data_IF_927957978774
#
_entry.id   IF_927957978774
#
_cell.length_a   1.000
_cell.length_b   1.000
_cell.length_c   1.000
_cell.angle_alpha   90.00
_cell.angle_beta   90.00
_cell.angle_gamma   90.00
#
_symmetry.space_group_name_H-M   'P 1'
#
loop_
_entity.id
_entity.type
_entity.pdbx_description
1 polymer ?
#
# COMPACT_ATOMS: atom_id res chain seq x y z
N UNK A 1 6.20 13.77 6.77
CA UNK A 1 5.29 14.00 5.68
C UNK A 1 3.75 13.77 5.50
N UNK A 2 2.69 14.02 4.90
CA UNK A 2 1.25 13.85 4.73
C UNK A 2 1.51 12.78 4.60
N UNK A 3 -0.03 11.84 4.78
CA UNK A 3 -0.80 10.25 4.12
C UNK A 3 -0.77 10.53 2.51
N UNK A 4 0.22 9.80 2.15
CA UNK A 4 -0.39 9.12 0.87
C UNK A 4 -1.52 7.97 0.82
N UNK A 5 -2.42 8.13 -0.39
CA UNK A 5 -3.82 7.35 -0.38
C UNK A 5 -4.00 7.10 -1.73
N UNK A 6 -4.05 5.60 -2.48
CA UNK A 6 -4.50 5.23 -3.24
C UNK A 6 -5.62 4.33 -3.02
N UNK A 7 -6.79 4.23 -3.58
CA UNK A 7 -8.19 3.58 -2.94
C UNK A 7 -8.22 2.79 -1.37
N UNK A 8 -7.87 2.15 -1.06
CA UNK A 8 -8.27 1.27 0.04
C UNK A 8 -6.49 1.25 1.17
N UNK A 9 -5.20 1.81 -0.05
CA UNK A 9 -4.38 1.49 0.56
C UNK A 9 -3.88 3.26 1.32
N UNK A 10 -3.35 3.21 2.54
CA UNK A 10 -3.16 4.76 3.13
C UNK A 10 -1.20 4.36 3.63
N UNK A 11 -0.58 5.27 3.30
CA UNK A 11 0.51 5.33 3.54
C UNK A 11 0.98 6.70 4.70
N UNK A 12 1.18 5.84 5.86
CA UNK A 12 1.60 6.57 6.92
C UNK A 12 2.70 6.69 6.80
N UNK A 13 3.87 7.79 7.20
CA UNK A 13 4.85 8.22 7.45
C UNK A 13 5.50 7.11 8.74
N UNK A 14 6.36 6.25 8.88
CA UNK A 14 7.06 5.45 9.80
C UNK A 14 8.53 5.75 10.10
N UNK A 15 8.91 6.00 11.59
CA UNK A 15 10.22 6.08 11.76
C UNK A 15 11.02 5.60 11.53
N UNK A 16 10.70 3.87 11.78
CA UNK A 16 11.47 2.93 11.93
C UNK A 16 10.88 1.67 10.91
N UNK A 17 11.25 0.63 10.08
CA UNK A 17 10.81 -0.70 9.35
C UNK A 17 11.04 -1.57 10.62
N UNK A 18 9.85 -2.45 10.98
CA UNK A 18 10.17 -3.75 11.71
C UNK A 18 9.30 -4.99 10.80
N UNK A 19 10.34 -5.89 11.66
CA UNK A 19 9.39 -7.21 10.76
C UNK A 19 10.66 -7.71 9.66
N UNK A 20 10.07 -9.19 9.12
CA UNK A 20 10.73 -9.78 8.25
C UNK A 20 10.37 -9.24 6.85
N UNK A 21 11.98 -9.42 6.03
CA UNK A 21 11.32 -8.87 5.26
C UNK A 21 11.07 -9.14 4.01
N UNK A 22 9.91 -9.27 2.71
CA UNK A 22 9.10 -9.87 2.26
C UNK A 22 9.75 -10.10 0.87
N UNK A 23 9.93 -11.05 0.22
CA UNK A 23 10.54 -10.85 -1.06
C UNK A 23 9.26 -10.53 -2.42
N UNK A 24 8.40 -9.90 -2.30
CA UNK A 24 7.17 -9.31 -3.42
C UNK A 24 6.99 -7.47 -2.76
N UNK A 25 6.42 -6.65 -3.64
CA UNK A 25 6.20 -5.38 -3.15
C UNK A 25 4.49 -5.25 -3.83
N UNK A 26 3.93 -6.20 -2.83
CA UNK A 26 2.05 -5.98 -3.19
C UNK A 26 2.33 -5.50 -1.58
N UNK A 27 1.46 -4.41 -1.42
CA UNK A 27 0.93 -3.79 -0.20
C UNK A 27 -0.82 -4.21 -0.09
N UNK A 28 -1.42 -4.75 -1.17
CA UNK A 28 -2.42 -5.03 -0.89
C UNK A 28 -3.10 -5.89 -1.81
N UNK A 29 -3.79 -6.95 -1.63
CA UNK A 29 -5.25 -7.02 -2.81
C UNK A 29 -6.24 -6.35 -2.76
N UNK A 30 -6.27 -5.79 -3.94
CA UNK A 30 -7.49 -4.74 -4.27
C UNK A 30 -9.12 -5.12 -3.62
N UNK A 31 -9.81 -4.45 -3.71
CA UNK A 31 -11.18 -5.01 -3.71
C UNK A 31 -11.99 -6.02 -4.80
N UNK A 32 -11.31 -5.54 -5.86
CA UNK A 32 -11.80 -6.41 -6.84
C UNK A 32 -10.89 -7.85 -6.91
N UNK A 33 -11.28 -9.09 -7.21
CA UNK A 33 -10.25 -10.56 -7.37
C UNK A 33 -9.47 -9.85 -8.44
N UNK A 34 -8.44 -10.16 -7.92
CA UNK A 34 -6.90 -10.13 -8.94
C UNK A 34 -6.21 -8.73 -9.46
N UNK A 35 -6.91 -8.17 -8.49
CA UNK A 35 -6.04 -6.57 -8.45
C UNK A 35 -5.02 -6.25 -7.61
N UNK A 36 -3.79 -5.93 -7.69
CA UNK A 36 -3.30 -5.24 -6.67
C UNK A 36 -2.38 -3.85 -6.45
N UNK A 37 -2.79 -3.50 -4.94
CA UNK A 37 -1.57 -2.16 -5.13
C UNK A 37 -0.46 -2.46 -4.97
N UNK A 38 0.16 -2.71 -5.77
CA UNK A 38 1.52 -2.53 -5.79
C UNK A 38 2.94 -1.71 -6.14
N UNK A 39 4.14 -1.50 -5.36
CA UNK A 39 5.32 -1.39 -6.31
C UNK A 39 5.73 -1.63 -7.73
N UNK A 40 5.56 -0.52 -8.54
CA UNK A 40 5.38 -0.80 -10.14
C UNK A 40 7.13 -0.57 -10.59
N UNK A 41 7.33 0.76 -10.34
CA UNK A 41 8.75 1.17 -10.39
C UNK A 41 9.72 1.88 -9.12
N UNK A 42 10.39 1.87 -9.24
CA UNK A 42 12.03 2.10 -8.46
C UNK A 42 12.18 0.90 -7.28
N UNK A 43 13.33 1.38 -6.40
CA UNK A 43 13.83 1.05 -5.31
C UNK A 43 12.65 0.80 -4.10
N UNK A 44 12.16 -0.60 -4.25
CA UNK A 44 11.54 -0.47 -2.64
C UNK A 44 12.13 -1.98 -1.88
N UNK A 45 11.59 -1.76 -0.52
CA UNK A 45 11.29 -2.92 0.41
C UNK A 45 10.20 -3.39 0.97
N UNK A 46 9.94 -4.59 1.26
CA UNK A 46 8.59 -4.40 2.11
C UNK A 46 8.68 -5.34 2.85
N UNK A 47 7.94 -5.13 4.14
CA UNK A 47 8.39 -5.72 5.56
C UNK A 47 7.13 -6.01 6.11
N UNK A 48 7.01 -7.22 6.76
CA UNK A 48 5.82 -7.36 7.62
C UNK A 48 6.28 -7.72 8.86
N UNK A 49 5.44 -7.21 10.19
CA UNK A 49 5.52 -7.41 11.42
C UNK A 49 3.77 -7.59 12.05
N UNK A 50 3.58 -9.04 12.57
CA UNK A 50 2.18 -9.10 13.11
C UNK A 50 0.87 -8.46 12.30
N UNK A 51 0.87 -8.83 10.72
CA UNK A 51 0.09 -8.29 10.35
C UNK A 51 0.45 -7.35 9.76
N UNK A 52 0.66 -6.46 10.42
CA UNK A 52 1.63 -4.92 9.54
C UNK A 52 2.70 -4.69 8.33
N UNK A 53 2.28 -4.15 7.28
CA UNK A 53 3.39 -4.18 6.42
C UNK A 53 4.04 -2.34 6.86
N UNK A 54 5.40 -2.89 6.21
CA UNK A 54 6.15 -1.18 6.25
C UNK A 54 7.02 -1.49 4.59
N UNK A 55 6.54 0.00 3.71
CA UNK A 55 7.52 -0.13 3.04
C UNK A 55 8.52 0.70 3.00
N UNK A 56 9.89 0.48 2.95
CA UNK A 56 11.01 1.55 2.45
C UNK A 56 11.05 1.64 0.86
N UNK A 57 11.07 2.58 0.78
CA UNK A 57 11.75 3.34 -0.24
C UNK A 57 12.88 4.34 -0.40
N UNK A 58 13.66 2.80 -1.59
CA UNK A 58 15.17 3.54 -1.10
C UNK A 58 15.82 4.74 -2.37
N UNK A 59 14.91 4.52 -3.62
CA UNK A 59 14.98 5.52 -4.43
C UNK A 59 14.27 6.97 -4.07
N UNK A 60 14.99 7.75 -4.89
CA UNK A 60 14.52 9.08 -4.28
C UNK A 60 12.47 9.38 -4.45
N UNK A 61 12.36 8.59 -5.57
CA UNK A 61 10.51 8.00 -5.16
C UNK A 61 10.50 6.26 -5.88
N UNK A 62 9.51 5.75 -5.81
CA UNK A 62 9.40 4.84 -6.32
C UNK A 62 7.27 4.88 -6.66
N UNK A 63 7.04 4.42 -7.24
CA UNK A 63 5.45 3.97 -8.28
C UNK A 63 4.67 3.11 -7.27
N UNK A 64 3.26 3.89 -6.15
CA UNK A 64 2.25 3.00 -6.57
C UNK A 64 1.30 2.53 -7.41
N UNK A 65 0.82 1.25 -8.22
CA UNK A 65 0.42 1.41 -8.87
C UNK A 65 -0.72 0.35 -8.56
N UNK A 66 -2.56 0.28 -8.79
CA UNK A 66 -3.21 -0.08 -8.99
C UNK A 66 -3.69 -0.47 -10.34
N UNK A 67 -4.73 -1.31 -10.82
CA UNK A 67 -5.17 -1.55 -11.94
C UNK A 67 -6.54 -0.48 -12.56
N UNK A 68 -6.97 -0.19 -11.82
CA UNK A 68 -7.99 0.99 -11.58
C UNK A 68 -8.11 2.37 -11.03
N UNK A 69 -6.67 2.79 -10.25
CA UNK A 69 -6.41 3.36 -10.09
C UNK A 69 -5.32 4.55 -10.83
N UNK A 70 -4.85 5.63 -10.63
CA UNK A 70 -3.91 6.62 -11.03
C UNK A 70 -2.34 6.28 -10.46
N UNK A 71 -1.32 5.78 -10.88
CA UNK A 71 0.21 5.67 -10.44
C UNK A 71 0.12 6.93 -9.67
N UNK A 72 0.42 6.53 -8.15
CA UNK A 72 0.94 7.56 -7.13
C UNK A 72 2.44 7.40 -6.93
N UNK A 73 3.08 8.27 -7.19
CA UNK A 73 4.94 8.73 -6.80
C UNK A 73 5.09 8.80 -5.44
N UNK A 74 5.69 8.14 -4.91
CA UNK A 74 5.83 8.00 -3.17
C UNK A 74 7.38 8.57 -3.00
N UNK A 75 7.41 9.37 -2.16
CA UNK A 75 9.29 10.08 -1.58
C UNK A 75 9.77 8.98 -0.69
N UNK A 76 10.94 8.72 -1.71
CA UNK A 76 12.16 8.09 -0.68
C UNK A 76 11.80 8.55 0.87
N UNK A 77 11.52 6.97 1.81
CA UNK A 77 11.47 7.14 3.45
C UNK A 77 10.42 5.95 3.73
N UNK A 78 10.71 5.74 4.83
CA UNK A 78 9.71 4.67 5.53
C UNK A 78 7.98 4.80 5.97
N UNK A 79 7.63 3.96 5.35
CA UNK A 79 6.10 4.00 5.52
C UNK A 79 5.32 3.00 6.16
N UNK A 80 4.22 3.09 7.02
CA UNK A 80 3.49 2.19 7.55
C UNK A 80 2.40 1.85 6.57
N UNK A 81 2.07 0.74 6.09
CA UNK A 81 1.04 0.47 5.19
C UNK A 81 -0.75 0.35 6.43
N UNK A 82 -1.42 1.13 6.10
CA UNK A 82 -2.49 0.75 6.22
C UNK A 82 -3.66 0.28 5.29
N UNK A 83 -4.71 -0.56 5.61
CA UNK A 83 -5.33 -0.78 4.87
C UNK A 83 -7.14 -0.84 5.48
N UNK A 84 -7.82 -0.05 4.48
CA UNK A 84 -9.10 1.11 4.67
C UNK A 84 -10.04 0.06 3.95
N UNK A 85 -10.73 -0.92 5.19
CA UNK A 85 -12.05 -1.33 4.29
C UNK A 85 -13.01 -0.55 4.87
N UNK A 86 -13.85 -0.80 3.81
CA UNK A 86 -15.34 0.04 4.03
C UNK A 86 -16.11 -0.96 5.53
N UNK A 87 -16.24 -0.43 6.77
CA UNK A 87 -17.45 -0.98 7.41
C UNK A 87 -18.56 -0.67 7.18
N UNK A 88 -19.00 -1.95 6.59
CA UNK A 88 -20.68 -1.78 6.44
C UNK A 88 -21.51 -3.04 7.07
N UNK A 89 -22.30 -2.42 7.95
CA UNK A 89 -23.06 -3.17 9.39
C UNK A 89 -24.11 -4.21 8.71
N UNK A 90 -24.76 -3.48 6.91
CA UNK A 90 -25.62 -4.17 6.36
C UNK A 90 -25.24 -4.64 5.31
N UNK A 91 -25.83 -5.71 4.94
CA UNK A 91 -25.05 -6.75 3.90
C UNK A 91 -24.91 -6.47 2.17
N UNK A 92 -24.27 -7.15 1.64
CA UNK A 92 -23.37 -6.73 -0.03
C UNK A 92 -24.41 -5.61 -0.36
N UNK A 93 -23.65 -4.56 -1.16
CA UNK A 93 -24.72 -3.90 -2.27
C UNK A 93 -23.17 -3.51 -3.35
N UNK A 94 -22.97 -3.69 -3.88
CA UNK A 94 -22.50 -3.68 -5.46
C UNK A 94 -22.47 -2.27 -5.14
N UNK A 95 -21.21 -1.56 -4.96
CA UNK A 95 -20.68 0.13 -5.04
C UNK A 95 -19.61 -0.31 -6.53
N UNK A 96 -20.18 -0.18 -7.25
CA UNK A 96 -19.45 0.27 -8.53
C UNK A 96 -19.23 1.89 -8.04
N UNK A 97 -17.85 2.29 -8.64
CA UNK A 97 -17.50 3.77 -8.51
C UNK A 97 -18.29 4.79 -9.00
#
# INVERSE_FOLDING_TARGET
MQPIRQGDVILLSAEHIEGQKLSHLILAEGEVTGHTHRIAEGQAELYEQEGTLYLSVISDSAVLAHEEHQPIPIPKGNWMVKIQREYQPEGWRYVAD
#
